data_IF_444332396355
#
_entry.id   IF_444332396355
#
_cell.length_a   1.000
_cell.length_b   1.000
_cell.length_c   1.000
_cell.angle_alpha   90.00
_cell.angle_beta   90.00
_cell.angle_gamma   90.00
#
_symmetry.space_group_name_H-M   'P 1'
#
loop_
_entity.id
_entity.type
_entity.pdbx_description
1 polymer ?
#
# COMPACT_ATOMS: atom_id res chain seq x y z
N UNK A 1 15.60 14.41 26.55
CA UNK A 1 16.86 13.30 25.53
C UNK A 1 16.24 12.15 25.14
N UNK A 2 15.30 11.59 26.29
CA UNK A 2 14.94 10.27 25.67
C UNK A 2 14.05 10.05 24.56
N UNK A 3 13.11 10.96 24.68
CA UNK A 3 12.06 11.42 24.03
C UNK A 3 12.50 11.09 22.07
N UNK A 4 13.64 12.04 21.63
CA UNK A 4 14.24 11.88 20.55
C UNK A 4 14.81 10.77 20.31
N UNK A 5 15.33 9.92 21.06
CA UNK A 5 16.19 9.12 21.04
C UNK A 5 15.51 7.58 20.72
N UNK A 6 13.57 7.51 21.45
CA UNK A 6 12.69 6.97 21.30
C UNK A 6 12.51 7.44 19.90
N UNK A 7 12.36 8.58 19.55
CA UNK A 7 11.79 8.45 18.30
C UNK A 7 12.44 8.44 17.26
N UNK A 8 13.79 8.43 17.23
CA UNK A 8 14.69 7.78 16.23
C UNK A 8 15.01 6.32 16.56
N UNK A 9 14.75 5.47 17.41
CA UNK A 9 14.49 4.28 17.54
C UNK A 9 13.04 3.72 16.88
N UNK A 10 12.24 4.26 16.72
CA UNK A 10 10.72 4.42 16.61
C UNK A 10 10.72 5.26 15.19
N UNK A 11 11.62 5.74 14.65
CA UNK A 11 12.04 6.41 13.55
C UNK A 11 11.83 5.85 12.05
N UNK A 12 12.62 4.67 11.83
CA UNK A 12 12.70 4.34 10.37
C UNK A 12 11.38 3.55 10.34
N UNK A 13 10.07 2.82 11.19
CA UNK A 13 9.12 1.66 10.40
C UNK A 13 8.64 2.94 9.18
N UNK A 14 8.33 4.17 9.39
CA UNK A 14 8.05 5.23 8.17
C UNK A 14 8.91 4.89 6.74
N UNK A 15 9.79 5.44 6.99
CA UNK A 15 10.86 4.66 5.78
C UNK A 15 10.84 3.78 5.46
N UNK A 16 11.39 2.41 6.24
CA UNK A 16 11.25 1.52 5.39
C UNK A 16 9.70 1.18 5.25
N UNK A 17 8.55 1.15 5.52
CA UNK A 17 7.56 1.47 4.87
C UNK A 17 7.21 1.98 3.71
N UNK A 18 7.87 3.75 3.44
CA UNK A 18 7.95 4.05 2.27
C UNK A 18 8.39 3.58 1.45
N UNK A 19 10.24 3.26 1.62
CA UNK A 19 10.63 2.31 0.79
C UNK A 19 10.11 1.16 0.22
N UNK A 20 9.62 0.26 1.01
CA UNK A 20 9.05 -0.91 0.76
C UNK A 20 7.58 -0.53 -0.12
N UNK A 21 7.17 0.37 0.11
CA UNK A 21 5.86 0.91 -1.15
C UNK A 21 6.23 1.39 -2.15
N UNK A 22 7.34 2.26 -2.11
CA UNK A 22 7.91 2.48 -3.30
C UNK A 22 8.59 1.70 -4.17
N UNK A 23 8.87 0.27 -3.78
CA UNK A 23 9.94 -1.12 -4.49
C UNK A 23 8.29 -1.19 -5.15
N UNK A 24 7.04 -1.46 -4.24
CA UNK A 24 5.84 -2.19 -4.65
C UNK A 24 5.15 -1.32 -5.45
N UNK A 25 4.91 -0.57 -5.95
CA UNK A 25 4.66 0.81 -6.49
C UNK A 25 5.76 0.95 -7.98
N UNK A 26 6.58 0.56 -7.68
CA UNK A 26 7.38 0.60 -9.21
C UNK A 26 7.68 -0.89 -9.67
N UNK A 27 7.86 -1.73 -9.06
CA UNK A 27 7.49 -3.42 -9.37
C UNK A 27 6.44 -3.49 -10.12
N UNK A 28 5.23 -3.45 -9.54
CA UNK A 28 3.70 -3.11 -10.22
C UNK A 28 3.49 -2.05 -11.40
N UNK A 29 4.18 -1.48 -11.80
CA UNK A 29 4.08 -0.49 -12.61
C UNK A 29 4.97 -1.16 -13.73
N UNK A 30 6.22 -1.75 -13.30
CA UNK A 30 6.96 -2.47 -14.22
C UNK A 30 6.12 -3.92 -14.66
N UNK A 31 5.53 -4.47 -13.83
CA UNK A 31 4.30 -5.84 -14.53
C UNK A 31 3.54 -4.80 -15.60
N UNK A 32 3.04 -4.00 -15.11
CA UNK A 32 1.78 -3.88 -15.83
C UNK A 32 2.55 -3.30 -17.63
N UNK A 33 3.31 -2.56 -17.32
CA UNK A 33 3.67 -2.32 -18.85
C UNK A 33 4.62 -3.15 -19.19
N UNK A 34 5.04 -4.54 -18.98
CA UNK A 34 6.02 -5.47 -19.46
C UNK A 34 4.82 -6.17 -19.43
N UNK A 35 3.71 -7.14 -18.87
CA UNK A 35 3.23 -8.15 -19.19
C UNK A 35 1.58 -7.60 -19.03
N UNK A 36 1.49 -6.62 -19.23
CA UNK A 36 -0.12 -6.65 -19.49
C UNK A 36 0.02 -5.33 -20.69
N UNK A 37 0.44 -4.51 -20.82
CA UNK A 37 0.27 -3.71 -22.41
C UNK A 37 1.62 -4.67 -23.26
N UNK A 38 2.75 -5.42 -22.52
CA UNK A 38 3.20 -5.90 -23.88
C UNK A 38 4.33 -5.24 -24.18
N UNK A 39 4.92 -4.28 -23.97
CA UNK A 39 5.84 -2.84 -24.90
C UNK A 39 6.35 -2.88 -24.62
N UNK A 40 7.75 -4.32 -23.76
CA UNK A 40 8.97 -4.68 -23.96
C UNK A 40 9.45 -3.52 -23.48
N UNK A 41 11.07 -4.39 -23.17
CA UNK A 41 12.28 -3.70 -22.44
C UNK A 41 11.80 -2.63 -22.60
N UNK A 42 12.53 -2.30 -24.39
CA UNK A 42 12.99 -1.16 -25.15
C UNK A 42 12.03 0.36 -25.02
N UNK A 43 10.86 0.09 -25.13
CA UNK A 43 9.89 1.11 -24.47
C UNK A 43 9.47 0.92 -23.18
N UNK A 44 10.05 0.86 -22.31
CA UNK A 44 9.59 1.16 -21.13
C UNK A 44 9.63 2.25 -20.34
N UNK A 45 8.93 2.97 -20.21
CA UNK A 45 8.51 3.82 -19.58
C UNK A 45 8.90 4.52 -18.13
N UNK A 46 10.22 4.75 -17.80
CA UNK A 46 11.07 4.89 -16.50
C UNK A 46 10.48 6.05 -15.54
N UNK A 47 10.02 7.13 -16.57
CA UNK A 47 9.27 8.48 -15.84
C UNK A 47 7.94 8.02 -15.01
N UNK A 48 7.15 6.80 -15.88
CA UNK A 48 5.86 6.32 -15.49
C UNK A 48 5.89 5.75 -13.98
N UNK A 49 7.39 5.12 -14.25
CA UNK A 49 7.72 4.12 -13.11
C UNK A 49 8.07 4.23 -11.62
N UNK A 50 8.96 5.35 -11.98
CA UNK A 50 9.74 7.05 -11.09
C UNK A 50 8.91 7.51 -10.30
N UNK A 51 7.82 7.96 -10.97
CA UNK A 51 6.20 9.15 -10.33
C UNK A 51 5.51 7.91 -9.90
N UNK A 52 5.35 6.44 -10.39
CA UNK A 52 4.39 5.22 -9.23
C UNK A 52 5.61 5.15 -8.37
N UNK A 53 6.96 5.01 -8.17
CA UNK A 53 7.46 5.13 -7.03
C UNK A 53 7.62 6.03 -5.74
N UNK A 54 7.77 7.44 -6.62
CA UNK A 54 7.32 8.50 -5.88
C UNK A 54 5.95 8.63 -4.71
N UNK A 55 5.06 7.87 -5.76
CA UNK A 55 3.88 8.13 -5.16
C UNK A 55 3.86 7.20 -3.78
N UNK A 56 4.11 6.01 -4.24
CA UNK A 56 4.18 4.79 -3.59
C UNK A 56 4.99 5.20 -1.96
N UNK A 57 6.17 5.83 -1.80
CA UNK A 57 6.89 5.95 -1.23
C UNK A 57 6.46 7.39 -0.34
N UNK A 58 6.34 8.39 -0.84
CA UNK A 58 6.33 9.96 -0.31
C UNK A 58 4.97 9.80 0.13
N UNK A 59 4.08 9.33 -0.52
CA UNK A 59 2.30 9.56 -0.30
C UNK A 59 1.35 8.67 0.16
N UNK A 60 2.07 7.38 -0.09
CA UNK A 60 1.56 6.36 0.23
C UNK A 60 1.86 5.77 1.55
N UNK A 61 3.46 5.43 1.50
CA UNK A 61 3.58 4.84 2.31
C UNK A 61 3.58 5.48 3.94
N UNK A 62 3.60 6.80 4.33
CA UNK A 62 2.98 7.55 5.51
C UNK A 62 1.37 7.21 5.49
N UNK A 63 0.86 7.43 4.48
CA UNK A 63 -0.57 6.83 4.57
C UNK A 63 -0.84 5.53 5.75
N UNK A 64 -0.40 4.95 4.84
CA UNK A 64 -0.30 2.97 4.85
C UNK A 64 0.24 2.77 6.37
N UNK A 65 1.08 3.46 7.15
CA UNK A 65 1.94 3.51 8.17
C UNK A 65 1.16 4.18 9.49
N UNK A 66 0.21 5.10 9.10
CA UNK A 66 -0.63 5.48 10.25
C UNK A 66 -1.88 5.00 10.19
N UNK A 67 -2.46 4.14 8.99
CA UNK A 67 -3.49 3.28 9.10
C UNK A 67 -3.05 2.26 9.54
N UNK A 68 -1.90 1.45 9.63
CA UNK A 68 -2.01 0.66 10.19
C UNK A 68 -1.72 1.00 12.11
N UNK A 69 -1.26 2.07 12.72
CA UNK A 69 -1.15 2.51 13.81
C UNK A 69 -2.39 2.82 14.04
N UNK A 70 -3.44 3.50 13.33
CA UNK A 70 -5.00 3.50 13.70
C UNK A 70 -5.54 2.24 14.05
N UNK A 71 -5.60 1.07 13.58
CA UNK A 71 -5.82 -0.57 13.25
C UNK A 71 -5.19 -0.76 14.81
N UNK A 72 -4.15 -0.56 15.08
CA UNK A 72 -3.25 -1.25 16.11
C UNK A 72 -3.66 -0.61 17.81
N UNK A 73 -4.23 0.85 17.36
CA UNK A 73 -4.65 1.38 18.73
C UNK A 73 -5.93 1.39 19.03
N UNK A 74 -6.85 1.06 17.87
CA UNK A 74 -8.25 1.03 17.67
C UNK A 74 -8.97 -0.40 17.74
N UNK A 75 -8.42 -1.13 17.14
CA UNK A 75 -9.06 -2.57 17.15
C UNK A 75 -7.82 -3.56 18.20
N UNK A 76 -8.72 -3.69 19.33
CA UNK A 76 -7.44 -4.10 20.52
C UNK A 76 -8.42 -4.90 20.81
N UNK A 77 -8.11 -6.69 21.06
CA UNK A 77 -9.56 -7.51 21.57
C UNK A 77 -8.48 -8.53 22.41
N UNK A 78 -8.73 -9.01 23.36
CA UNK A 78 -8.24 -10.16 24.56
C UNK A 78 -7.88 -10.98 24.25
N UNK A 79 -8.09 -11.46 22.87
CA UNK A 79 -7.63 -13.00 22.15
C UNK A 79 -6.78 -12.43 20.72
N UNK A 80 -5.43 -12.26 20.97
CA UNK A 80 -4.76 -11.83 20.04
C UNK A 80 -5.04 -12.85 18.57
N UNK A 81 -5.28 -13.99 18.49
CA UNK A 81 -5.77 -14.09 16.91
C UNK A 81 -6.72 -13.70 16.41
N UNK A 82 -8.17 -13.21 17.51
CA UNK A 82 -9.32 -12.48 16.92
C UNK A 82 -8.91 -11.17 16.73
N UNK A 83 -7.69 -10.50 17.10
CA UNK A 83 -7.03 -8.87 17.23
C UNK A 83 -6.71 -8.86 15.58
N UNK A 84 -5.86 -10.27 15.21
CA UNK A 84 -5.62 -10.33 13.93
C UNK A 84 -6.58 -10.31 12.89
N UNK A 85 -6.96 -11.41 13.24
CA UNK A 85 -8.58 -11.50 12.22
C UNK A 85 -9.33 -10.10 12.02
N UNK A 86 -9.51 -9.62 13.16
CA UNK A 86 -10.77 -7.94 13.16
C UNK A 86 -9.90 -7.41 12.21
N UNK A 87 -8.64 -7.08 12.49
CA UNK A 87 -8.20 -5.72 11.81
C UNK A 87 -7.75 -6.32 10.18
N UNK A 88 -7.82 -7.57 10.10
CA UNK A 88 -7.66 -8.13 8.73
C UNK A 88 -9.02 -8.23 8.07
N UNK A 89 -10.10 -8.17 8.65
CA UNK A 89 -11.56 -8.06 8.56
C UNK A 89 -12.09 -6.57 8.35
N UNK A 90 -11.64 -5.66 9.04
CA UNK A 90 -11.39 -3.87 8.90
C UNK A 90 -10.85 -3.62 7.75
N UNK A 91 -9.94 -4.21 7.24
CA UNK A 91 -9.14 -3.95 6.08
C UNK A 91 -9.81 -4.41 5.01
N UNK A 92 -10.18 -5.48 4.79
CA UNK A 92 -11.30 -6.38 3.71
C UNK A 92 -12.26 -5.31 3.36
N UNK A 93 -13.45 -4.82 4.78
CA UNK A 93 -14.42 -4.63 4.43
C UNK A 93 -14.16 -2.75 4.19
N UNK A 94 -12.93 -2.20 4.24
CA UNK A 94 -13.16 -0.86 3.93
C UNK A 94 -12.49 -0.81 2.23
N UNK A 95 -11.54 -1.68 2.02
CA UNK A 95 -10.87 -1.65 0.50
C UNK A 95 -11.63 -2.93 -0.70
N UNK A 96 -11.88 -3.77 0.10
CA UNK A 96 -12.91 -5.00 -0.85
C UNK A 96 -13.99 -4.37 -1.57
N UNK A 97 -15.34 -3.68 -1.05
CA UNK A 97 -16.02 -3.14 -1.57
C UNK A 97 -15.82 -2.34 -2.35
N UNK A 98 -14.83 -1.25 -2.31
CA UNK A 98 -14.09 -0.32 -3.08
C UNK A 98 -13.47 -1.02 -4.19
N UNK A 99 -12.94 -2.08 -4.08
CA UNK A 99 -12.29 -2.86 -5.59
C UNK A 99 -13.37 -3.17 -5.96
N UNK A 100 -14.34 -3.76 -5.80
CA UNK A 100 -15.73 -4.59 -6.09
C UNK A 100 -16.61 -3.64 -7.03
N UNK A 101 -16.97 -2.73 -6.46
CA UNK A 101 -17.31 -1.56 -7.05
C UNK A 101 -16.69 -0.93 -8.23
N UNK A 102 -15.94 -0.40 -8.14
CA UNK A 102 -14.83 -0.19 -9.09
C UNK A 102 -15.09 -0.86 -9.82
N UNK A 103 -14.22 -2.10 -9.93
CA UNK A 103 -14.39 -3.38 -11.08
C UNK A 103 -15.59 -3.44 -11.63
N UNK A 104 -16.59 -3.46 -11.11
CA UNK A 104 -18.39 -3.53 -11.48
C UNK A 104 -18.91 -2.33 -12.38
N UNK A 105 -18.18 -1.31 -11.90
CA UNK A 105 -18.49 -0.18 -13.25
C UNK A 105 -17.60 0.23 -14.14
N UNK A 106 -16.36 -1.01 -14.24
CA UNK A 106 -15.95 -0.91 -15.36
C UNK A 106 -16.74 -0.89 -16.90
N UNK A 107 -16.78 -1.39 -18.26
CA UNK A 107 -17.31 -0.99 -19.39
C UNK A 107 -17.30 -2.30 -19.94
N UNK A 108 -17.23 -3.34 -18.99
CA UNK A 108 -17.05 -5.08 -19.38
C UNK A 108 -18.58 -5.61 -18.93
N UNK A 109 -19.40 -4.85 -18.60
CA UNK A 109 -20.69 -5.74 -18.88
C UNK A 109 -21.67 -4.62 -19.56
N UNK A 110 -21.13 -4.45 -20.74
CA UNK A 110 -22.02 -3.93 -22.29
C UNK A 110 -21.61 -4.99 -23.09
N UNK A 111 -21.86 -6.19 -23.33
CA UNK A 111 -21.59 -7.31 -24.78
C UNK A 111 -22.76 -7.97 -24.50
#
# INVERSE_FOLDING_TARGET
MLRWYRMKLVARPMLTQSVTTAILFATGDIIAQQAVEHRGIEKHEFIRTARMALYGGAIFGPAATKWFKFLQTKVVLPNKKLEICARVGVDQLLFAPTNLLAGWSGPLYRS
#
